data_IF_031602998015
#
_entry.id   IF_031602998015
#
_cell.length_a   1.000
_cell.length_b   1.000
_cell.length_c   1.000
_cell.angle_alpha   90.00
_cell.angle_beta   90.00
_cell.angle_gamma   90.00
#
_symmetry.space_group_name_H-M   'P 1'
#
loop_
_entity.id
_entity.type
_entity.pdbx_description
1 polymer ?
#
# COMPACT_ATOMS: atom_id res chain seq x y z
N UNK A 1 5.10 -35.62 44.00
CA UNK A 1 5.51 -34.32 43.34
C UNK A 1 5.29 -35.23 41.66
N UNK A 2 4.46 -34.70 40.56
CA UNK A 2 4.88 -34.69 39.48
C UNK A 2 5.13 -33.76 38.70
N UNK A 3 6.76 -33.66 38.19
CA UNK A 3 7.42 -32.52 36.95
C UNK A 3 6.38 -32.87 35.65
N UNK A 4 5.51 -31.98 35.31
CA UNK A 4 4.31 -32.51 33.89
C UNK A 4 5.98 -31.49 32.93
N UNK A 5 6.03 -31.87 32.38
CA UNK A 5 7.09 -31.33 31.66
C UNK A 5 6.09 -30.71 30.19
N UNK A 6 6.41 -29.52 30.04
CA UNK A 6 6.85 -28.64 28.69
C UNK A 6 5.40 -28.93 27.22
N UNK A 7 4.90 -28.01 27.68
CA UNK A 7 4.52 -27.14 26.66
C UNK A 7 4.69 -25.47 26.50
N UNK A 8 6.02 -24.94 25.94
CA UNK A 8 6.64 -23.55 26.02
C UNK A 8 5.50 -23.23 24.62
N UNK A 9 4.66 -22.54 24.57
CA UNK A 9 4.10 -21.61 23.68
C UNK A 9 5.40 -20.04 23.64
N UNK A 10 6.85 -20.45 22.88
CA UNK A 10 7.11 -19.46 22.46
C UNK A 10 6.94 -19.92 21.21
N UNK A 11 6.85 -18.50 20.32
CA UNK A 11 6.81 -18.38 19.25
C UNK A 11 5.16 -18.85 18.14
N UNK A 12 4.08 -17.58 17.96
CA UNK A 12 3.84 -16.59 17.69
C UNK A 12 3.84 -15.67 17.94
N UNK A 13 5.20 -14.72 17.52
CA UNK A 13 5.32 -13.45 17.52
C UNK A 13 3.84 -12.85 16.60
N UNK A 14 2.83 -12.17 16.63
CA UNK A 14 1.83 -12.06 16.13
C UNK A 14 2.95 -10.66 14.86
N UNK A 15 3.45 -10.68 14.23
CA UNK A 15 4.05 -10.58 12.59
C UNK A 15 2.77 -10.87 12.00
N UNK A 16 1.66 -10.08 12.22
CA UNK A 16 0.03 -10.19 10.64
C UNK A 16 0.99 -9.38 10.30
N UNK A 17 1.69 -9.65 9.05
CA UNK A 17 2.00 -9.41 7.68
C UNK A 17 3.28 -8.37 7.83
N UNK A 18 4.29 -7.87 8.00
CA UNK A 18 5.46 -7.84 7.48
C UNK A 18 5.56 -8.09 5.38
N UNK A 19 4.39 -7.51 5.16
CA UNK A 19 4.43 -7.12 3.59
C UNK A 19 5.09 -5.92 3.56
N UNK A 20 6.20 -6.02 3.55
CA UNK A 20 7.03 -5.25 2.70
C UNK A 20 6.50 -4.32 1.54
N UNK A 21 5.33 -3.22 2.32
CA UNK A 21 4.83 -2.66 1.33
C UNK A 21 5.64 -1.16 0.49
N UNK A 22 6.26 -1.95 -0.82
CA UNK A 22 7.24 -0.78 -1.39
C UNK A 22 6.29 0.79 -1.18
N UNK A 23 7.50 1.06 -0.60
CA UNK A 23 6.87 2.16 0.25
C UNK A 23 6.86 3.73 -0.52
N UNK A 24 5.81 4.67 -0.45
CA UNK A 24 5.09 5.08 -1.70
C UNK A 24 5.12 6.79 -0.80
N UNK A 25 5.82 7.90 -1.14
CA UNK A 25 5.82 9.01 -1.49
C UNK A 25 4.49 9.56 -1.57
N UNK A 26 3.29 10.15 -1.09
CA UNK A 26 2.74 10.84 -0.42
C UNK A 26 3.96 12.36 -0.71
N UNK A 27 4.51 12.85 -1.68
CA UNK A 27 5.27 14.18 -1.95
C UNK A 27 5.23 14.89 -2.71
N UNK A 28 5.16 15.93 -3.25
CA UNK A 28 5.43 17.04 -4.68
C UNK A 28 6.02 15.81 -5.76
N UNK A 29 5.63 15.18 -6.55
CA UNK A 29 6.25 15.21 -7.87
C UNK A 29 6.41 15.91 -8.55
N UNK A 30 7.83 15.80 -8.92
CA UNK A 30 8.31 17.08 -9.53
C UNK A 30 7.85 16.94 -10.95
N UNK A 31 8.08 17.69 -12.35
CA UNK A 31 8.24 17.18 -13.92
C UNK A 31 9.86 17.64 -14.42
N UNK A 32 10.33 17.06 -14.96
CA UNK A 32 11.37 17.56 -15.76
C UNK A 32 11.07 17.68 -17.02
N UNK A 33 10.79 18.70 -18.06
CA UNK A 33 10.92 18.67 -19.54
C UNK A 33 12.25 18.95 -19.71
N UNK A 34 12.80 18.09 -21.15
CA UNK A 34 13.59 18.33 -21.81
C UNK A 34 13.12 18.86 -23.51
N UNK A 35 13.63 19.80 -23.87
CA UNK A 35 12.91 20.77 -25.04
C UNK A 35 14.50 20.46 -26.37
N UNK A 36 14.24 19.50 -27.19
CA UNK A 36 15.63 19.63 -29.00
C UNK A 36 15.67 20.68 -29.28
N UNK A 37 16.52 21.16 -29.44
CA UNK A 37 17.66 22.47 -29.96
C UNK A 37 17.09 21.91 -31.59
N UNK A 38 17.14 22.61 -32.37
CA UNK A 38 16.87 22.78 -33.65
C UNK A 38 17.98 23.66 -34.67
N UNK A 39 18.84 23.53 -35.34
CA UNK A 39 19.85 24.47 -36.42
C UNK A 39 19.20 25.57 -36.85
N UNK A 40 19.60 26.73 -35.79
CA UNK A 40 19.60 28.48 -36.57
C UNK A 40 20.58 28.64 -38.32
N UNK A 41 19.98 28.59 -38.83
CA UNK A 41 20.66 29.17 -39.82
C UNK A 41 20.36 30.75 -40.19
N UNK A 42 21.59 31.10 -40.50
CA UNK A 42 22.34 32.67 -40.21
C UNK A 42 21.47 33.73 -41.28
N UNK A 43 21.08 34.69 -40.70
CA UNK A 43 20.20 35.37 -41.83
C UNK A 43 20.96 36.06 -42.99
N UNK A 44 20.48 36.09 -44.06
CA UNK A 44 21.11 36.67 -45.04
C UNK A 44 20.48 37.64 -45.33
N UNK A 45 21.64 38.75 -45.81
CA UNK A 45 21.32 40.42 -45.93
C UNK A 45 20.86 40.27 -46.65
N UNK A 46 19.53 41.42 -47.07
CA UNK A 46 18.57 41.79 -48.52
C UNK A 46 19.57 43.10 -49.29
N UNK A 47 20.08 43.02 -50.33
CA UNK A 47 20.08 43.97 -51.24
C UNK A 47 19.31 44.92 -51.36
N UNK A 48 18.96 46.42 -51.02
CA UNK A 48 18.53 47.00 -51.59
C UNK A 48 18.40 47.91 -52.88
N UNK A 49 17.64 47.10 -53.92
CA UNK A 49 16.94 47.60 -54.61
C UNK A 49 17.21 49.42 -55.07
N UNK A 50 17.60 50.05 -56.58
CA UNK A 50 17.08 51.32 -56.52
C UNK A 50 16.04 52.05 -56.28
N UNK A 51 15.69 52.16 -55.10
CA UNK A 51 15.01 52.74 -54.44
C UNK A 51 15.27 54.03 -54.23
N UNK A 52 14.43 55.33 -54.61
CA UNK A 52 14.50 56.82 -54.60
C UNK A 52 14.53 57.42 -52.89
N UNK A 53 13.77 57.02 -52.05
CA UNK A 53 13.63 57.12 -51.27
C UNK A 53 13.90 55.92 -49.86
N UNK A 54 14.37 56.02 -48.51
CA UNK A 54 14.77 54.99 -47.74
C UNK A 54 15.90 53.74 -48.41
N UNK A 55 17.16 54.68 -48.76
CA UNK A 55 18.41 53.84 -49.56
C UNK A 55 18.74 53.72 -48.23
N UNK A 56 18.72 53.47 -47.46
CA UNK A 56 19.54 52.90 -45.71
C UNK A 56 19.53 51.47 -46.45
N UNK A 57 20.16 50.45 -46.25
CA UNK A 57 20.69 49.28 -46.06
C UNK A 57 19.79 48.94 -44.77
N UNK A 58 19.62 47.86 -44.03
CA UNK A 58 18.87 47.49 -42.83
C UNK A 58 20.28 47.22 -41.72
N UNK A 59 20.92 47.95 -41.19
CA UNK A 59 21.27 47.81 -40.30
C UNK A 59 21.70 46.78 -39.50
N UNK A 60 23.15 46.37 -39.11
CA UNK A 60 23.82 45.06 -38.60
C UNK A 60 22.70 44.69 -37.44
N UNK A 61 22.20 43.36 -36.65
CA UNK A 61 21.82 43.67 -35.81
C UNK A 61 22.59 44.15 -34.79
N UNK A 62 22.17 44.37 -33.02
CA UNK A 62 22.84 44.73 -32.19
C UNK A 62 23.39 43.57 -31.37
N UNK A 63 24.35 43.92 -30.49
CA UNK A 63 25.41 42.77 -29.91
C UNK A 63 24.47 41.83 -29.16
N UNK A 64 23.34 42.58 -28.03
CA UNK A 64 22.21 42.46 -27.33
C UNK A 64 21.21 40.89 -28.51
N UNK A 65 20.80 41.58 -29.32
CA UNK A 65 19.81 40.56 -30.32
C UNK A 65 20.73 39.59 -30.87
N UNK A 66 22.14 39.44 -31.33
CA UNK A 66 23.15 37.99 -31.82
C UNK A 66 22.55 37.48 -30.32
N UNK A 67 22.57 37.98 -29.16
CA UNK A 67 23.47 37.15 -27.96
C UNK A 67 21.87 36.36 -27.53
N UNK A 68 21.02 36.97 -27.43
CA UNK A 68 19.54 36.88 -27.47
C UNK A 68 19.23 35.61 -28.44
N UNK A 69 19.34 35.57 -29.91
CA UNK A 69 19.33 34.68 -30.88
C UNK A 69 20.32 33.69 -30.56
N UNK A 70 21.34 33.75 -30.04
CA UNK A 70 22.16 32.73 -29.75
C UNK A 70 21.50 31.63 -28.16
N UNK A 71 20.68 32.00 -27.42
CA UNK A 71 20.02 31.91 -26.44
C UNK A 71 18.71 31.44 -26.95
N UNK A 72 18.31 31.72 -27.81
CA UNK A 72 16.80 31.57 -28.77
C UNK A 72 16.87 29.58 -28.32
N UNK A 73 16.23 29.20 -28.19
CA UNK A 73 15.83 28.05 -27.99
C UNK A 73 16.51 27.29 -26.88
N UNK A 74 17.74 27.78 -26.17
CA UNK A 74 18.71 27.58 -25.06
C UNK A 74 17.17 27.69 -23.79
N UNK A 75 17.17 26.34 -22.79
CA UNK A 75 16.15 26.80 -21.91
C UNK A 75 17.25 26.88 -20.60
N UNK A 76 16.99 28.39 -19.87
CA UNK A 76 17.55 28.67 -18.49
C UNK A 76 16.70 28.08 -17.36
N UNK A 77 16.58 27.51 -16.95
CA UNK A 77 16.00 26.77 -15.90
C UNK A 77 14.90 25.42 -15.85
N UNK A 78 14.66 24.60 -14.34
CA UNK A 78 13.79 24.16 -14.44
C UNK A 78 12.48 24.41 -13.88
N UNK A 79 11.38 24.05 -14.32
CA UNK A 79 9.64 23.94 -14.09
C UNK A 79 9.70 22.61 -13.30
N UNK A 80 9.49 22.92 -12.23
CA UNK A 80 9.18 21.81 -11.27
C UNK A 80 7.71 22.23 -10.96
N UNK A 81 7.28 21.43 -11.71
CA UNK A 81 5.71 21.29 -11.55
C UNK A 81 5.47 20.06 -10.76
N UNK A 82 4.34 20.56 -8.70
CA UNK A 82 4.26 19.49 -7.84
C UNK A 82 3.12 19.12 -8.56
N UNK A 83 2.76 17.58 -8.89
CA UNK A 83 1.70 16.84 -8.24
C UNK A 83 1.30 15.83 -6.96
N UNK A 84 -0.05 16.38 -6.74
CA UNK A 84 -0.46 15.60 -5.77
C UNK A 84 -1.99 14.84 -6.08
N UNK A 85 -1.90 14.14 -5.01
CA UNK A 85 -2.94 12.19 -5.44
C UNK A 85 -3.32 12.60 -3.95
N UNK A 86 -5.37 12.89 -4.13
CA UNK A 86 -6.10 12.86 -3.03
C UNK A 86 -6.55 11.56 -2.81
N UNK A 87 -6.31 10.33 -4.03
CA UNK A 87 -7.00 9.12 -3.72
C UNK A 87 -6.42 8.49 -2.52
N UNK A 88 -4.49 8.55 -3.20
CA UNK A 88 -3.60 8.17 -2.59
C UNK A 88 -3.46 8.09 -1.03
N UNK A 89 -4.08 9.55 -1.20
CA UNK A 89 -4.06 10.17 0.60
C UNK A 89 -5.05 9.51 1.61
N UNK A 90 -6.53 8.99 0.80
CA UNK A 90 -7.20 8.34 1.14
C UNK A 90 -6.82 6.70 1.32
N UNK A 91 -7.12 6.23 0.50
CA UNK A 91 -6.20 4.87 0.22
C UNK A 91 -4.92 4.73 1.22
N UNK A 92 -3.93 5.36 1.95
CA UNK A 92 -3.11 5.09 3.08
C UNK A 92 -4.15 5.19 3.99
N UNK A 93 -4.52 6.44 4.24
CA UNK A 93 -5.62 6.58 5.58
C UNK A 93 -6.26 5.18 5.73
N UNK A 94 -7.00 4.62 5.02
CA UNK A 94 -7.91 3.57 4.72
C UNK A 94 -7.04 2.44 5.03
N UNK A 95 -5.85 2.08 4.54
CA UNK A 95 -4.99 0.87 4.40
C UNK A 95 -4.03 1.26 6.87
N UNK A 96 -3.90 2.34 6.89
CA UNK A 96 -3.89 2.40 9.08
C UNK A 96 -4.73 1.88 8.94
N UNK A 97 -6.21 2.59 8.51
CA UNK A 97 -7.32 1.82 9.69
C UNK A 97 -7.66 0.55 9.60
N UNK A 98 -7.56 0.27 8.76
CA UNK A 98 -7.13 -1.52 8.06
C UNK A 98 -6.20 -2.35 8.93
N UNK A 99 -5.04 -1.40 9.74
CA UNK A 99 -4.03 -1.99 10.44
C UNK A 99 -2.86 -2.42 9.98
N UNK A 100 -2.79 -1.77 8.30
CA UNK A 100 -1.82 -2.20 7.62
C UNK A 100 -0.66 -0.86 7.71
N UNK A 101 0.59 -1.67 8.09
CA UNK A 101 1.99 -0.78 8.65
C UNK A 101 2.40 -0.10 7.15
N UNK A 102 1.98 1.21 7.35
CA UNK A 102 2.24 2.43 5.94
C UNK A 102 4.15 2.79 6.46
N UNK A 103 4.68 2.74 5.10
CA UNK A 103 5.80 3.35 4.95
C UNK A 103 5.94 4.25 4.08
N UNK A 104 6.45 5.46 4.03
CA UNK A 104 6.47 6.51 2.87
C UNK A 104 8.13 6.97 2.92
N UNK A 105 8.59 6.74 1.10
CA UNK A 105 10.28 6.70 1.46
C UNK A 105 10.76 8.24 1.11
N UNK A 106 11.26 8.21 -0.51
CA UNK A 106 11.63 9.28 -0.59
C UNK A 106 11.45 10.10 -2.17
N UNK A 107 10.68 11.55 -2.34
CA UNK A 107 10.24 11.96 -3.58
C UNK A 107 10.66 11.39 -4.73
N UNK A 108 10.15 11.05 -5.83
CA UNK A 108 10.49 10.81 -7.48
C UNK A 108 10.20 11.68 -8.24
N UNK A 109 11.02 12.20 -9.48
CA UNK A 109 10.54 13.18 -10.31
C UNK A 109 10.60 12.21 -11.42
N UNK A 110 9.19 12.69 -12.26
CA UNK A 110 9.17 11.96 -13.45
C UNK A 110 9.00 13.08 -14.69
N UNK A 111 9.80 12.28 -15.83
CA UNK A 111 9.81 13.01 -17.10
C UNK A 111 8.33 13.52 -17.65
N UNK A 112 6.91 13.34 -17.32
CA UNK A 112 5.84 13.61 -17.56
C UNK A 112 4.19 13.57 -16.50
N UNK A 113 3.80 14.37 -16.60
CA UNK A 113 2.61 14.64 -15.75
C UNK A 113 1.96 13.12 -15.73
N UNK A 114 1.60 13.46 -17.02
CA UNK A 114 0.95 11.71 -17.31
C UNK A 114 1.46 10.39 -16.73
N UNK A 115 3.02 10.55 -16.52
CA UNK A 115 3.90 9.47 -15.88
C UNK A 115 3.55 9.73 -14.79
N UNK A 116 3.62 10.64 -13.53
CA UNK A 116 3.15 10.65 -12.45
C UNK A 116 1.89 10.85 -11.50
N UNK A 117 0.71 10.48 -12.58
CA UNK A 117 -0.36 10.45 -12.72
C UNK A 117 -1.00 8.96 -12.62
N UNK A 118 -0.12 8.40 -13.90
CA UNK A 118 -0.39 6.95 -13.70
C UNK A 118 0.05 6.35 -13.03
N UNK A 119 1.57 6.88 -11.94
CA UNK A 119 2.40 6.10 -10.84
C UNK A 119 1.15 6.08 -9.65
N UNK A 120 0.56 7.70 -9.35
CA UNK A 120 -0.28 7.19 -8.36
C UNK A 120 -1.65 6.28 -8.42
N UNK A 121 -2.16 6.02 -9.51
CA UNK A 121 -3.27 5.16 -9.88
C UNK A 121 -2.37 3.87 -9.67
N UNK A 122 -1.80 3.14 -9.84
CA UNK A 122 -1.35 2.12 -9.71
C UNK A 122 -0.87 2.11 -7.84
N UNK A 123 -0.08 3.29 -7.45
CA UNK A 123 -0.34 2.98 -6.20
C UNK A 123 -1.55 2.76 -4.85
N UNK A 124 -2.62 3.83 -5.38
CA UNK A 124 -3.60 3.14 -5.18
C UNK A 124 -4.22 1.88 -5.19
N UNK A 125 -4.20 0.90 -6.46
CA UNK A 125 -4.48 -0.06 -6.91
C UNK A 125 -3.85 -1.08 -5.77
N UNK A 126 -2.51 -0.98 -6.05
CA UNK A 126 -1.73 -1.57 -5.06
C UNK A 126 -1.81 -1.38 -3.60
N UNK A 127 -2.43 -0.62 -2.91
CA UNK A 127 -2.94 -0.27 -1.33
C UNK A 127 -3.68 -0.52 -1.21
N UNK A 128 -5.07 -0.54 -2.21
CA UNK A 128 -6.59 -1.67 -1.79
C UNK A 128 -6.38 -2.76 -1.73
N UNK A 129 -5.57 -3.44 -3.13
CA UNK A 129 -5.16 -4.96 -2.99
C UNK A 129 -4.86 -5.66 -1.42
N UNK A 130 -4.06 -4.71 -1.27
CA UNK A 130 -3.43 -5.52 0.54
C UNK A 130 -4.20 -4.85 1.64
N UNK A 131 -5.28 -3.57 1.22
CA UNK A 131 -6.31 -3.82 2.28
C UNK A 131 -7.41 -5.33 2.57
N UNK A 132 -7.62 -4.93 1.26
CA UNK A 132 -8.42 -6.52 1.00
C UNK A 132 -8.32 -7.27 1.52
N UNK A 133 -6.92 -7.95 1.51
CA UNK A 133 -6.11 -8.88 2.01
C UNK A 133 -6.28 -8.90 3.09
N UNK A 134 -5.78 -7.79 4.15
CA UNK A 134 -5.74 -7.68 5.38
C UNK A 134 -7.66 -8.01 5.73
N UNK A 135 -8.31 -6.98 5.22
CA UNK A 135 -9.85 -7.23 5.78
C UNK A 135 -10.09 -8.98 5.89
N UNK A 136 -9.75 -9.77 4.80
CA UNK A 136 -10.25 -11.10 4.24
C UNK A 136 -9.32 -12.44 5.28
N UNK A 137 -8.11 -11.82 6.14
CA UNK A 137 -7.18 -12.50 6.64
C UNK A 137 -7.82 -12.40 8.30
N UNK A 138 -8.44 -11.33 7.97
CA UNK A 138 -9.32 -11.07 9.55
C UNK A 138 -10.67 -11.42 9.76
N UNK A 139 -10.79 -11.34 8.92
CA UNK A 139 -11.96 -12.33 8.67
C UNK A 139 -12.20 -13.63 9.13
N UNK A 140 -11.25 -14.48 8.71
CA UNK A 140 -10.64 -15.86 8.36
C UNK A 140 -10.46 -16.12 10.03
N UNK A 141 -9.39 -15.31 10.09
CA UNK A 141 -9.29 -15.18 11.73
C UNK A 141 -10.63 -15.06 12.70
N UNK A 142 -11.14 -14.43 12.81
CA UNK A 142 -12.39 -14.22 13.39
C UNK A 142 -13.30 -15.05 13.76
N UNK A 143 -13.74 -16.27 11.85
CA UNK A 143 -14.76 -17.54 12.13
C UNK A 143 -13.44 -18.21 12.91
N UNK A 144 -12.19 -18.43 13.07
CA UNK A 144 -11.64 -19.72 13.32
C UNK A 144 -11.49 -19.48 14.83
N UNK A 145 -11.50 -18.42 15.22
CA UNK A 145 -11.53 -18.22 16.66
C UNK A 145 -13.34 -18.36 17.26
N UNK A 146 -14.69 -17.54 16.39
CA UNK A 146 -15.50 -18.36 16.90
C UNK A 146 -15.83 -19.68 16.76
N UNK A 147 -14.96 -21.02 15.93
CA UNK A 147 -15.35 -22.03 16.41
C UNK A 147 -15.07 -22.58 17.06
N UNK A 148 -13.52 -22.04 17.53
CA UNK A 148 -12.79 -22.66 18.64
C UNK A 148 -13.50 -22.35 19.86
N UNK A 149 -14.17 -20.90 20.53
CA UNK A 149 -15.05 -20.87 21.41
C UNK A 149 -16.04 -21.51 21.47
N UNK A 150 -16.52 -22.08 20.25
CA UNK A 150 -18.00 -22.87 20.39
C UNK A 150 -17.17 -24.27 20.55
N UNK A 151 -16.27 -24.72 20.33
CA UNK A 151 -15.55 -26.23 20.68
C UNK A 151 -15.59 -26.37 22.31
N UNK A 152 -14.65 -25.02 22.61
CA UNK A 152 -14.47 -25.18 24.01
C UNK A 152 -15.76 -25.35 24.68
N UNK A 153 -16.65 -24.33 24.00
CA UNK A 153 -17.90 -24.80 25.11
C UNK A 153 -19.16 -26.32 24.61
N UNK A 154 -19.07 -26.83 23.65
CA UNK A 154 -19.56 -28.02 23.65
C UNK A 154 -18.55 -29.63 24.21
N UNK A 155 -16.87 -28.89 24.86
CA UNK A 155 -16.33 -30.02 25.55
C UNK A 155 -16.49 -29.72 26.59
N UNK A 156 -16.68 -28.77 27.22
CA UNK A 156 -17.13 -28.64 29.00
C UNK A 156 -18.68 -29.58 29.11
N UNK A 157 -19.20 -29.17 28.08
CA UNK A 157 -21.19 -29.89 28.07
C UNK A 157 -20.47 -31.43 27.96
N UNK A 158 -19.86 -31.93 27.00
CA UNK A 158 -19.26 -33.38 26.83
C UNK A 158 -18.63 -34.16 28.20
N UNK A 159 -17.80 -33.10 28.72
CA UNK A 159 -16.90 -33.08 30.04
C UNK A 159 -18.51 -33.69 31.25
N UNK A 160 -19.31 -32.95 31.38
CA UNK A 160 -20.09 -32.85 32.60
C UNK A 160 -21.19 -34.05 32.09
N UNK A 161 -21.80 -34.41 30.73
CA UNK A 161 -22.36 -35.30 30.59
C UNK A 161 -21.83 -36.76 30.77
N UNK A 162 -20.68 -36.83 30.83
CA UNK A 162 -19.56 -38.04 30.68
C UNK A 162 -19.85 -38.60 32.16
N UNK A 163 -19.57 -37.39 33.03
CA UNK A 163 -19.79 -37.54 34.76
C UNK A 163 -20.91 -37.55 35.12
N UNK A 164 -22.03 -37.49 34.40
CA UNK A 164 -23.42 -37.86 34.70
C UNK A 164 -23.75 -39.21 34.57
N UNK A 165 -22.80 -39.62 33.17
CA UNK A 165 -23.14 -41.01 32.90
C UNK A 165 -22.54 -41.94 33.53
N UNK A 166 -21.55 -41.56 33.81
CA UNK A 166 -20.17 -42.22 35.47
C UNK A 166 -21.27 -42.64 36.41
N UNK A 167 -21.62 -41.71 36.69
CA UNK A 167 -22.74 -41.64 38.29
C UNK A 167 -23.93 -42.40 37.77
N UNK A 168 -24.17 -42.12 36.79
CA UNK A 168 -25.32 -43.44 36.75
C UNK A 168 -25.13 -44.84 36.53
N UNK A 169 -23.82 -44.98 35.57
CA UNK A 169 -23.52 -46.71 35.48
C UNK A 169 -23.34 -46.90 37.28
N UNK A 170 -22.27 -45.64 38.08
CA UNK A 170 -22.19 -46.57 39.94
C UNK A 170 -23.48 -46.77 40.41
N UNK A 171 -24.09 -45.82 40.02
CA UNK A 171 -25.47 -46.34 40.90
C UNK A 171 -26.38 -47.25 40.44
N UNK A 172 -26.06 -47.80 39.21
CA UNK A 172 -27.13 -48.76 38.61
C UNK A 172 -26.52 -50.12 39.59
N UNK A 173 -25.10 -50.00 39.36
CA UNK A 173 -23.92 -51.26 39.76
C UNK A 173 -24.65 -51.58 41.35
N UNK A 174 -24.73 -49.94 42.03
CA UNK A 174 -24.88 -50.25 43.58
C UNK A 174 -26.70 -51.12 43.77
N UNK A 175 -27.48 -51.07 42.95
CA UNK A 175 -28.74 -50.99 42.93
C UNK A 175 -28.63 -52.78 42.47
N UNK A 176 -28.34 -52.73 41.28
CA UNK A 176 -28.23 -54.22 40.81
C UNK A 176 -27.26 -55.42 42.34
N UNK A 177 -26.74 -54.87 42.64
CA UNK A 177 -25.82 -55.50 43.91
C UNK A 177 -26.62 -55.45 45.20
N UNK A 178 -27.45 -54.34 45.61
CA UNK A 178 -28.70 -54.40 46.48
C UNK A 178 -29.69 -55.57 46.26
N UNK A 179 -30.17 -55.13 45.04
CA UNK A 179 -31.14 -56.32 44.57
C UNK A 179 -30.75 -57.98 44.97
N UNK A 180 -29.80 -58.22 43.99
CA UNK A 180 -29.32 -59.30 44.44
C UNK A 180 -29.01 -59.65 45.68
N UNK A 181 -28.72 -59.14 46.39
CA UNK A 181 -28.68 -59.09 48.25
C UNK A 181 -30.17 -59.43 48.39
N UNK A 182 -31.00 -58.70 48.22
CA UNK A 182 -32.57 -58.88 48.21
C UNK A 182 -33.19 -60.24 48.59
N UNK A 183 -32.58 -60.63 46.83
CA UNK A 183 -33.22 -61.98 46.38
C UNK A 183 -32.35 -63.13 46.59
N UNK A 184 -31.63 -63.18 47.83
CA UNK A 184 -30.86 -64.04 48.48
C UNK A 184 -31.44 -64.26 50.04
N UNK A 185 -32.00 -63.22 50.10
CA UNK A 185 -32.42 -63.19 51.73
C UNK A 185 -33.95 -63.57 52.01
#
# INVERSE_FOLDING_TARGET
MEQKQRFSIRKFKNGVGSALLLSLLLAPIALQTTVLAQDAESPTQQQLGNATNYTAAQADPSEEYLALEKLANTSQGEIINQITSTELTAAISEAKNAGVKVTVDKGVNFESLEAGQADYANQVTAVKTIIDKQVAAQKTYEEAEKKYQAYLVAEAQYEKDNTAYQAYLTAKAEYDKAFASYQEA
#
